data_IF_270709626789
#
_entry.id   IF_270709626789
#
_cell.length_a   1.000
_cell.length_b   1.000
_cell.length_c   1.000
_cell.angle_alpha   90.00
_cell.angle_beta   90.00
_cell.angle_gamma   90.00
#
_symmetry.space_group_name_H-M   'P 1'
#
loop_
_entity.id
_entity.type
_entity.pdbx_description
1 polymer ?
#
# COMPACT_ATOMS: atom_id res chain seq x y z
N UNK A 1 10.17 -19.59 6.17
CA UNK A 1 9.35 -18.31 5.84
C UNK A 1 9.88 -17.11 5.83
N UNK A 2 9.27 -16.45 4.74
CA UNK A 2 9.90 -15.35 4.24
C UNK A 2 9.35 -14.47 5.49
N UNK A 3 9.80 -13.65 6.23
CA UNK A 3 9.38 -12.41 7.02
C UNK A 3 8.89 -11.88 6.59
N UNK A 4 7.69 -11.37 6.63
CA UNK A 4 6.55 -10.58 6.29
C UNK A 4 7.30 -9.11 7.21
N UNK A 5 8.15 -8.94 7.46
CA UNK A 5 8.89 -7.81 8.30
C UNK A 5 9.93 -7.07 7.80
N UNK A 6 10.43 -7.39 6.52
CA UNK A 6 11.68 -7.12 5.80
C UNK A 6 11.04 -6.37 4.64
N UNK A 7 9.45 -6.46 3.89
CA UNK A 7 9.11 -5.92 3.46
C UNK A 7 8.92 -4.30 3.75
N UNK A 8 8.09 -4.19 4.88
CA UNK A 8 7.99 -2.75 5.52
C UNK A 8 8.91 -2.34 5.71
N UNK A 9 10.23 -2.37 5.83
CA UNK A 9 11.21 -1.58 6.84
C UNK A 9 12.11 -0.85 5.68
N UNK A 10 11.46 -0.43 4.48
CA UNK A 10 11.96 0.54 3.41
C UNK A 10 11.05 1.62 3.17
N UNK A 11 9.76 1.45 3.93
CA UNK A 11 8.96 3.08 3.53
C UNK A 11 9.42 3.62 4.66
N UNK A 12 9.32 5.40 4.51
CA UNK A 12 8.87 6.14 5.58
C UNK A 12 8.00 6.24 6.39
N UNK A 13 7.79 6.63 7.18
CA UNK A 13 6.80 6.75 8.03
C UNK A 13 5.63 6.58 7.74
N UNK A 14 5.16 7.78 6.90
CA UNK A 14 3.67 8.43 6.42
C UNK A 14 3.63 6.55 4.98
N UNK A 15 4.23 6.29 4.53
CA UNK A 15 4.47 5.01 3.59
C UNK A 15 3.44 3.70 4.68
N UNK A 16 4.05 3.36 5.52
CA UNK A 16 3.88 2.47 6.88
C UNK A 16 2.20 3.29 7.07
N UNK A 17 1.35 4.10 7.19
CA UNK A 17 0.22 4.84 7.66
C UNK A 17 -0.73 4.74 6.83
N UNK A 18 -0.41 5.17 5.77
CA UNK A 18 -1.19 4.59 4.56
C UNK A 18 -1.19 2.81 4.35
N UNK A 19 -0.09 2.35 4.18
CA UNK A 19 -0.10 0.91 3.69
C UNK A 19 -1.05 0.15 4.71
N UNK A 20 -1.33 0.43 5.76
CA UNK A 20 -2.01 -0.08 7.29
C UNK A 20 -3.75 0.54 7.34
N UNK A 21 -3.70 1.54 6.44
CA UNK A 21 -4.71 2.36 6.40
C UNK A 21 -5.78 1.27 5.02
N UNK A 22 -5.24 1.08 3.80
CA UNK A 22 -5.14 0.47 2.88
C UNK A 22 -6.03 -0.93 3.37
N UNK A 23 -4.52 -1.73 3.75
CA UNK A 23 -4.78 -3.05 4.59
C UNK A 23 -6.15 -3.04 5.45
N UNK A 24 -6.77 -2.03 6.14
CA UNK A 24 -7.62 -1.68 7.00
C UNK A 24 -8.68 -1.89 6.14
N UNK A 25 -8.71 -1.14 4.77
CA UNK A 25 -9.78 -1.23 3.94
C UNK A 25 -10.52 -2.35 3.58
N UNK A 26 -9.12 -3.21 3.29
CA UNK A 26 -9.36 -4.84 2.41
C UNK A 26 -8.40 -4.71 1.33
N UNK A 27 -7.72 -3.71 0.97
CA UNK A 27 -7.17 -3.96 -0.31
C UNK A 27 -5.63 -4.90 0.13
N UNK A 28 -5.45 -5.49 -0.87
CA UNK A 28 -4.02 -6.49 -0.67
C UNK A 28 -2.86 -5.86 0.01
N UNK A 29 -2.04 -6.34 0.42
CA UNK A 29 -1.03 -5.75 0.61
C UNK A 29 0.12 -5.58 -0.54
N UNK A 30 0.51 -6.57 -1.16
CA UNK A 30 0.96 -6.61 -2.27
C UNK A 30 0.72 -5.27 -3.44
N UNK A 31 -0.82 -5.26 -3.46
CA UNK A 31 -1.02 -4.37 -3.84
C UNK A 31 -0.69 -2.62 -3.61
N UNK A 32 -1.18 -2.80 -2.41
CA UNK A 32 -1.04 -1.41 -1.82
C UNK A 32 0.78 -0.75 -1.58
N UNK A 33 1.67 -2.15 -1.74
CA UNK A 33 2.91 -1.59 -1.93
C UNK A 33 3.55 -1.18 -3.14
N UNK A 34 2.51 -1.39 -4.03
CA UNK A 34 3.34 -1.62 -5.50
C UNK A 34 2.39 0.23 -5.74
N UNK A 35 1.10 0.51 -5.50
CA UNK A 35 0.56 1.71 -5.12
C UNK A 35 1.15 2.84 -4.65
N UNK A 36 1.74 2.90 -3.54
CA UNK A 36 2.43 3.51 -2.32
C UNK A 36 4.15 3.44 -2.83
N UNK A 37 4.48 2.29 -3.99
CA UNK A 37 6.10 3.11 -4.43
C UNK A 37 5.67 3.62 -5.91
N UNK A 38 4.61 3.28 -6.74
CA UNK A 38 4.43 4.25 -7.92
C UNK A 38 3.77 5.45 -7.71
N UNK A 39 2.89 5.57 -6.04
CA UNK A 39 2.61 7.41 -6.12
C UNK A 39 3.36 8.03 -5.26
N UNK A 40 4.77 7.61 -4.99
CA UNK A 40 5.88 8.14 -3.89
C UNK A 40 5.12 7.70 -2.40
N UNK A 41 4.24 7.06 -2.20
CA UNK A 41 4.12 7.48 -0.47
C UNK A 41 2.73 7.94 -0.61
N UNK A 42 1.67 8.69 -1.67
CA UNK A 42 1.06 9.20 -1.73
C UNK A 42 -0.36 8.69 -1.23
N UNK A 43 -1.41 8.89 -0.39
CA UNK A 43 -1.97 7.98 -0.09
C UNK A 43 -3.37 8.25 -1.31
N UNK A 44 -4.30 9.35 -1.53
CA UNK A 44 -4.70 9.46 -2.59
C UNK A 44 -4.67 8.84 -3.90
N UNK A 45 -3.42 9.15 -4.33
CA UNK A 45 -2.77 8.71 -5.30
C UNK A 45 -3.07 7.45 -5.17
N UNK A 46 -2.83 6.38 -4.12
CA UNK A 46 -2.06 4.87 -4.27
C UNK A 46 -3.79 4.52 -4.33
N UNK A 47 -4.64 5.13 -3.50
CA UNK A 47 -6.16 4.81 -3.51
C UNK A 47 -6.36 4.67 -5.39
N UNK A 48 -6.31 5.85 -5.73
CA UNK A 48 -6.97 5.89 -7.37
C UNK A 48 -6.28 4.70 -7.69
N UNK A 49 -4.98 4.65 -7.67
CA UNK A 49 -4.34 3.48 -8.81
C UNK A 49 -4.80 2.09 -8.47
N UNK A 50 -5.09 1.62 -6.50
CA UNK A 50 -5.61 0.76 -6.64
C UNK A 50 -7.15 0.58 -7.50
N UNK A 51 -7.68 1.44 -7.04
CA UNK A 51 -9.43 0.93 -8.02
C UNK A 51 -9.17 1.40 -9.24
N UNK A 52 -8.40 2.09 -10.36
CA UNK A 52 -7.96 1.70 -11.27
C UNK A 52 -7.48 0.27 -12.13
N UNK A 53 -6.90 -0.20 -10.56
CA UNK A 53 -6.46 -1.33 -11.05
C UNK A 53 -7.22 -2.39 -10.91
N UNK A 54 -9.00 -2.07 -10.89
CA UNK A 54 -9.86 -3.08 -10.35
C UNK A 54 -9.87 -3.51 -9.28
N UNK A 55 -9.34 -3.11 -8.16
CA UNK A 55 -9.80 -3.26 -6.58
C UNK A 55 -10.89 -2.48 -5.86
N UNK A 56 -11.93 -2.94 -6.10
CA UNK A 56 -13.02 -2.66 -5.50
C UNK A 56 -13.25 -2.99 -4.06
N UNK A 57 -14.18 -2.08 -3.01
CA UNK A 57 -14.12 -2.82 -1.89
C UNK A 57 -15.51 -3.36 -1.38
#
# INVERSE_FOLDING_TARGET
MIDDSEVEQNFSSEGKAIMNRLETMGFPREAVIEAICVCDGDEERSVEYLYDNGYEL
#
